data_IF_022154666721
#
_entry.id   IF_022154666721
#
_cell.length_a   1.000
_cell.length_b   1.000
_cell.length_c   1.000
_cell.angle_alpha   90.00
_cell.angle_beta   90.00
_cell.angle_gamma   90.00
#
_symmetry.space_group_name_H-M   'P 1'
#
loop_
_entity.id
_entity.type
_entity.pdbx_description
1 polymer ?
#
# COMPACT_ATOMS: atom_id res chain seq x y z
N UNK A 1 12.60 -22.67 20.81
CA UNK A 1 11.77 -22.31 21.95
C UNK A 1 11.62 -20.70 21.85
N UNK A 2 12.94 -20.59 22.83
CA UNK A 2 13.45 -18.94 23.02
C UNK A 2 13.15 -18.08 22.08
N UNK A 3 14.24 -18.17 20.78
CA UNK A 3 14.13 -17.68 19.41
C UNK A 3 12.52 -17.34 18.59
N UNK A 4 12.22 -18.28 19.11
CA UNK A 4 10.62 -17.90 18.56
C UNK A 4 9.49 -16.65 19.50
N UNK A 5 10.02 -16.86 20.69
CA UNK A 5 9.31 -15.69 21.83
C UNK A 5 9.77 -14.85 21.09
N UNK A 6 10.73 -14.34 20.71
CA UNK A 6 11.50 -13.06 21.09
C UNK A 6 11.30 -12.78 19.51
N UNK A 7 10.87 -13.16 18.58
CA UNK A 7 10.60 -13.07 17.27
C UNK A 7 9.08 -12.38 17.30
N UNK A 8 8.44 -13.45 18.14
CA UNK A 8 7.08 -12.92 18.33
C UNK A 8 6.22 -11.26 19.27
N UNK A 9 7.58 -11.47 20.29
CA UNK A 9 7.22 -10.02 21.30
C UNK A 9 8.41 -8.85 19.99
N UNK A 10 8.68 -9.01 18.93
CA UNK A 10 9.12 -7.94 18.46
C UNK A 10 8.30 -7.62 17.61
N UNK A 11 6.99 -8.64 16.81
CA UNK A 11 6.29 -8.34 15.99
C UNK A 11 5.11 -7.55 16.82
N UNK A 12 4.88 -8.09 18.34
CA UNK A 12 3.51 -7.68 19.05
C UNK A 12 3.83 -5.90 19.18
N UNK A 13 5.53 -5.40 19.45
CA UNK A 13 5.54 -4.26 19.45
C UNK A 13 5.69 -3.34 18.51
N UNK A 14 6.09 -3.76 17.05
CA UNK A 14 5.68 -3.46 15.95
C UNK A 14 4.42 -3.30 15.60
N UNK A 15 3.66 -3.82 15.74
CA UNK A 15 2.20 -3.85 15.43
C UNK A 15 1.23 -3.04 16.71
N UNK A 16 1.38 -2.84 17.96
CA UNK A 16 0.65 -2.18 19.16
C UNK A 16 1.40 -0.77 18.80
N UNK A 17 2.91 -0.37 18.49
CA UNK A 17 3.08 0.93 18.10
C UNK A 17 2.58 1.84 17.06
N UNK A 18 3.06 0.93 16.45
CA UNK A 18 2.21 1.56 14.51
C UNK A 18 1.27 1.81 15.03
N UNK A 19 0.45 0.89 15.60
CA UNK A 19 -1.17 1.29 15.65
C UNK A 19 -1.75 2.21 16.60
N UNK A 20 -1.00 2.71 17.11
CA UNK A 20 -0.91 3.16 18.83
C UNK A 20 -0.80 4.86 17.97
N UNK A 21 0.86 4.85 17.41
CA UNK A 21 1.35 6.06 17.05
C UNK A 21 0.61 6.71 15.64
N UNK A 22 0.14 5.70 14.82
CA UNK A 22 -0.87 5.82 14.15
C UNK A 22 -2.53 6.62 14.45
N UNK A 23 -2.66 6.11 15.53
CA UNK A 23 -4.63 6.41 16.39
C UNK A 23 -3.84 7.64 17.02
N UNK A 24 -2.60 8.38 17.52
CA UNK A 24 -2.22 9.75 18.18
C UNK A 24 -2.12 10.63 16.74
N UNK A 25 -1.92 10.45 15.57
CA UNK A 25 -1.64 10.96 14.57
C UNK A 25 -3.42 11.60 14.30
N UNK A 26 -4.48 11.03 14.95
CA UNK A 26 -5.28 11.82 14.78
C UNK A 26 -6.37 12.60 15.96
N UNK A 27 -5.46 12.22 17.43
CA UNK A 27 -5.57 12.82 18.66
C UNK A 27 -5.10 14.51 18.68
N UNK A 28 -3.90 14.83 18.05
CA UNK A 28 -3.24 15.47 18.06
C UNK A 28 -3.33 16.88 17.26
N UNK A 29 -3.93 17.92 17.96
CA UNK A 29 -3.83 19.22 17.28
C UNK A 29 -3.20 20.20 16.19
N UNK A 30 -1.75 19.38 17.02
CA UNK A 30 -0.71 20.37 16.08
C UNK A 30 0.13 19.65 14.99
N UNK A 31 0.31 20.42 13.65
CA UNK A 31 1.05 19.95 12.66
C UNK A 31 2.32 19.31 12.93
N UNK A 32 2.84 19.94 13.63
CA UNK A 32 4.11 19.76 14.55
C UNK A 32 4.42 18.07 15.18
N UNK A 33 3.53 17.68 15.65
CA UNK A 33 3.20 16.60 16.65
C UNK A 33 2.31 15.41 15.74
N UNK A 34 1.49 15.84 14.63
CA UNK A 34 1.40 15.24 13.40
C UNK A 34 2.65 14.63 12.92
N UNK A 35 3.53 14.99 12.63
CA UNK A 35 5.06 14.65 12.07
C UNK A 35 5.70 14.05 12.61
N UNK A 36 5.70 14.28 14.39
CA UNK A 36 6.39 13.06 15.26
C UNK A 36 5.60 12.37 15.41
N UNK A 37 4.68 12.03 15.18
CA UNK A 37 3.91 10.50 15.30
C UNK A 37 3.92 9.65 14.35
N UNK A 38 4.13 10.52 12.77
CA UNK A 38 4.03 10.20 11.87
C UNK A 38 5.77 9.49 11.64
N UNK A 39 6.57 9.95 12.36
CA UNK A 39 7.86 9.74 12.13
C UNK A 39 8.73 8.05 13.29
N UNK A 40 7.67 8.50 14.55
CA UNK A 40 7.78 7.53 15.17
C UNK A 40 6.85 5.90 15.00
N UNK A 41 5.74 6.36 14.02
CA UNK A 41 5.06 4.94 13.03
C UNK A 41 5.92 4.33 12.35
N UNK A 42 6.30 5.27 11.25
CA UNK A 42 7.76 4.65 10.40
C UNK A 42 8.51 3.85 11.08
N UNK A 43 9.22 4.23 12.19
CA UNK A 43 10.51 3.27 12.77
C UNK A 43 9.65 2.68 13.65
N UNK A 44 8.57 2.52 14.04
CA UNK A 44 7.84 1.18 14.69
C UNK A 44 7.79 0.46 13.98
N UNK A 45 7.29 -0.11 12.63
CA UNK A 45 7.10 -0.93 11.63
C UNK A 45 8.93 -1.32 11.43
N UNK A 46 9.88 -0.44 11.29
CA UNK A 46 11.03 -1.53 11.08
C UNK A 46 11.35 -2.65 11.76
N UNK A 47 11.28 -2.89 13.22
CA UNK A 47 11.61 -4.04 13.54
C UNK A 47 10.58 -5.68 12.89
N UNK A 48 10.09 -5.25 12.21
CA UNK A 48 9.08 -6.54 11.80
C UNK A 48 9.63 -6.77 10.24
N UNK A 49 10.64 -6.22 9.85
CA UNK A 49 11.37 -6.43 8.56
C UNK A 49 12.36 -7.71 9.16
N UNK A 50 12.77 -8.15 10.41
CA UNK A 50 13.59 -9.13 10.66
C UNK A 50 12.88 -10.34 11.15
N UNK A 51 11.59 -10.45 11.00
CA UNK A 51 11.03 -11.31 11.18
C UNK A 51 10.98 -12.84 9.55
N UNK A 52 11.68 -12.32 9.11
CA UNK A 52 11.99 -13.20 7.48
C UNK A 52 13.14 -14.12 8.02
N UNK A 53 12.91 -15.40 7.80
CA UNK A 53 13.66 -16.62 7.84
C UNK A 53 14.22 -16.90 6.49
N UNK A 54 15.72 -17.02 6.66
CA UNK A 54 16.16 -17.34 5.61
C UNK A 54 16.31 -16.05 4.52
N UNK A 55 16.62 -14.87 4.90
CA UNK A 55 16.75 -14.21 3.61
C UNK A 55 18.56 -13.80 3.87
N UNK A 56 18.89 -13.57 2.11
CA UNK A 56 19.94 -12.85 2.36
C UNK A 56 20.37 -11.66 3.20
N UNK A 57 21.03 -11.30 4.24
CA UNK A 57 21.26 -10.15 4.65
C UNK A 57 21.28 -9.11 4.15
N UNK A 58 22.48 -9.05 3.12
CA UNK A 58 22.79 -8.47 2.48
C UNK A 58 21.33 -7.12 1.90
N UNK A 59 20.57 -8.69 1.12
CA UNK A 59 19.15 -7.87 0.40
C UNK A 59 18.30 -7.16 1.60
N UNK A 60 18.43 -7.56 2.67
CA UNK A 60 17.97 -7.37 4.07
C UNK A 60 17.84 -5.62 4.37
N UNK A 61 19.68 -5.94 4.94
CA UNK A 61 20.07 -4.43 5.18
C UNK A 61 19.98 -3.60 4.30
N UNK A 62 19.95 -4.06 2.65
CA UNK A 62 19.87 -3.42 1.72
C UNK A 62 18.34 -2.50 1.74
N UNK A 63 17.32 -3.51 2.05
CA UNK A 63 16.12 -2.78 1.72
C UNK A 63 15.54 -1.89 3.08
N UNK A 64 16.03 -2.38 4.39
CA UNK A 64 15.60 -1.54 5.41
C UNK A 64 16.55 -0.41 5.24
N UNK A 65 17.99 -0.10 4.60
CA UNK A 65 18.34 1.57 4.60
C UNK A 65 17.66 1.75 3.48
N UNK A 66 17.17 1.46 2.16
CA UNK A 66 16.58 2.55 1.16
C UNK A 66 15.40 2.30 2.21
N UNK A 67 14.42 1.93 2.91
CA UNK A 67 13.26 2.49 3.84
C UNK A 67 13.55 3.46 4.38
N UNK A 68 14.75 3.52 5.37
CA UNK A 68 15.13 4.38 6.45
C UNK A 68 15.47 5.49 5.69
N UNK A 69 16.34 5.79 4.34
CA UNK A 69 16.74 6.95 3.54
C UNK A 69 15.39 7.48 2.82
N UNK A 70 14.69 6.49 2.63
CA UNK A 70 13.43 7.16 1.76
C UNK A 70 12.27 8.32 2.68
N UNK A 71 12.04 7.37 3.86
CA UNK A 71 11.87 8.05 4.97
C UNK A 71 12.04 8.92 5.54
N UNK A 72 13.42 9.21 5.84
CA UNK A 72 14.19 10.18 6.21
C UNK A 72 13.83 11.49 5.38
N UNK A 73 14.17 11.55 3.99
CA UNK A 73 13.94 12.23 3.17
C UNK A 73 12.66 13.16 2.87
N UNK A 74 11.34 12.13 3.34
CA UNK A 74 10.14 12.57 3.52
C UNK A 74 10.07 13.42 4.46
N UNK A 75 10.87 12.98 5.38
CA UNK A 75 10.56 13.84 6.84
C UNK A 75 11.02 14.90 6.78
N UNK A 76 12.32 15.44 6.17
CA UNK A 76 12.98 16.64 5.88
C UNK A 76 11.85 17.62 5.23
N UNK A 77 11.50 16.88 3.81
CA UNK A 77 10.13 17.70 2.91
C UNK A 77 9.00 18.01 3.63
N UNK A 78 8.46 17.26 4.57
CA UNK A 78 7.38 17.52 5.43
C UNK A 78 7.87 18.92 6.11
N UNK A 79 8.77 18.65 7.10
CA UNK A 79 9.56 19.68 8.19
C UNK A 79 9.79 20.89 7.58
N UNK A 80 10.62 21.34 6.23
CA UNK A 80 10.70 22.36 5.60
C UNK A 80 9.54 23.01 5.01
N UNK A 81 8.45 22.01 4.39
CA UNK A 81 7.07 22.72 4.16
C UNK A 81 6.25 22.81 4.99
N UNK A 82 6.65 22.83 6.36
CA UNK A 82 5.50 23.29 7.53
C UNK A 82 5.79 24.55 7.93
N UNK A 83 7.61 24.55 7.96
CA UNK A 83 8.25 25.64 8.43
C UNK A 83 8.19 27.22 7.51
N UNK A 84 8.42 27.03 6.76
CA UNK A 84 8.59 28.12 5.04
C UNK A 84 7.42 28.18 4.57
N UNK A 85 7.08 29.30 4.50
CA UNK A 85 5.68 29.27 3.85
C UNK A 85 5.42 29.21 2.40
N UNK A 86 6.98 29.51 2.39
CA UNK A 86 7.20 29.68 0.57
C UNK A 86 7.39 28.30 0.31
N UNK A 87 7.52 26.87 0.79
CA UNK A 87 7.78 25.74 0.21
C UNK A 87 6.60 24.75 0.61
N UNK A 88 5.17 25.37 0.48
CA UNK A 88 4.37 24.59 0.85
C UNK A 88 3.93 23.19 0.05
N UNK A 89 4.22 23.29 -1.55
CA UNK A 89 4.36 22.12 -2.22
C UNK A 89 5.18 21.13 -1.88
N UNK A 90 6.08 21.06 -1.00
CA UNK A 90 7.42 20.00 -0.10
C UNK A 90 6.58 19.20 1.03
N UNK A 91 5.18 20.16 1.65
CA UNK A 91 4.39 18.92 1.77
C UNK A 91 3.71 18.12 1.23
N UNK A 92 3.44 18.28 0.05
CA UNK A 92 2.84 16.99 -1.05
C UNK A 92 3.71 15.92 -1.81
N UNK A 93 4.97 16.48 -1.80
CA UNK A 93 6.32 16.03 -2.05
C UNK A 93 6.68 14.92 -1.08
N UNK A 94 6.36 15.50 0.31
CA UNK A 94 6.81 14.78 1.30
C UNK A 94 6.16 13.65 1.75
N UNK A 95 4.46 13.37 1.31
CA UNK A 95 3.73 12.79 1.51
C UNK A 95 3.81 11.62 0.27
N UNK A 96 3.81 12.04 -0.93
CA UNK A 96 4.47 11.60 -2.13
C UNK A 96 5.67 10.50 -2.38
N UNK A 97 6.48 11.16 -1.79
CA UNK A 97 7.70 9.86 -1.41
C UNK A 97 7.45 8.89 -0.26
N UNK A 98 6.83 9.23 0.84
CA UNK A 98 6.44 8.85 1.90
C UNK A 98 5.17 7.40 1.88
N UNK A 99 4.46 7.66 0.97
CA UNK A 99 4.12 6.37 0.30
C UNK A 99 3.90 5.81 -1.29
N UNK A 100 5.45 6.37 -1.81
CA UNK A 100 5.69 5.81 -3.01
C UNK A 100 5.07 5.92 -4.27
N UNK A 101 4.34 7.36 -4.53
CA UNK A 101 3.79 7.91 -5.57
C UNK A 101 4.91 7.98 -6.57
N UNK A 102 4.31 7.80 -7.35
CA UNK A 102 5.19 8.41 -8.77
C UNK A 102 5.74 9.83 -8.57
N UNK A 103 7.29 9.98 -8.57
CA UNK A 103 8.51 9.11 -9.26
C UNK A 103 8.96 7.92 -8.21
N UNK A 104 8.43 8.11 -7.04
CA UNK A 104 9.35 7.92 -6.10
C UNK A 104 8.48 5.93 -5.50
N UNK A 105 7.88 5.18 -6.60
CA UNK A 105 7.54 4.00 -6.35
C UNK A 105 8.73 3.06 -6.01
N UNK A 106 9.79 3.03 -6.60
CA UNK A 106 11.17 2.10 -6.97
C UNK A 106 11.16 1.93 -5.57
N UNK A 107 11.07 2.38 -4.45
CA UNK A 107 11.43 1.82 -3.15
C UNK A 107 10.91 1.02 -2.56
N UNK A 108 9.43 1.03 -2.99
CA UNK A 108 8.92 0.33 -2.66
C UNK A 108 8.12 -1.17 -2.74
N UNK A 109 8.90 -1.30 -3.84
CA UNK A 109 9.15 -2.23 -4.88
C UNK A 109 10.35 -3.34 -4.32
N UNK A 110 11.60 -2.50 -3.76
CA UNK A 110 12.59 -2.92 -3.08
C UNK A 110 12.50 -3.32 -2.10
N UNK A 111 11.51 -2.51 -1.17
CA UNK A 111 10.99 -3.30 0.11
C UNK A 111 9.85 -4.42 0.57
N UNK A 112 9.11 -4.59 -0.50
CA UNK A 112 7.90 -5.51 -0.28
C UNK A 112 8.15 -6.88 -0.73
N UNK A 113 9.60 -6.89 -1.79
CA UNK A 113 10.42 -8.07 -1.96
C UNK A 113 11.13 -9.16 -0.86
N UNK A 114 11.42 -8.12 -0.17
CA UNK A 114 12.43 -9.01 1.27
C UNK A 114 11.57 -8.64 2.24
N UNK A 115 10.63 -7.94 2.55
CA UNK A 115 9.78 -7.60 3.70
C UNK A 115 8.82 -9.23 3.96
N UNK A 116 8.61 -9.23 5.60
CA UNK A 116 7.93 -10.02 5.98
C UNK A 116 6.46 -9.79 5.73
N UNK A 117 5.61 -10.88 5.73
CA UNK A 117 4.13 -10.37 5.21
C UNK A 117 3.59 -9.38 6.43
N UNK A 118 4.12 -9.68 7.35
CA UNK A 118 3.55 -8.53 8.84
C UNK A 118 4.09 -7.53 8.54
N UNK A 119 5.01 -6.69 7.87
CA UNK A 119 5.66 -5.41 7.48
C UNK A 119 4.71 -5.17 6.14
N UNK A 120 4.89 -6.18 5.31
CA UNK A 120 4.11 -5.67 4.49
C UNK A 120 2.80 -5.18 4.62
N UNK A 121 1.94 -5.91 5.60
CA UNK A 121 0.70 -5.08 6.17
C UNK A 121 1.11 -4.16 7.04
N UNK A 122 2.14 -3.81 8.24
CA UNK A 122 1.79 -2.72 8.50
C UNK A 122 2.19 -1.53 7.28
N UNK A 123 3.19 -1.78 6.66
CA UNK A 123 3.18 -0.85 5.52
C UNK A 123 1.97 -0.20 4.43
N UNK A 124 1.17 -1.61 4.22
CA UNK A 124 0.35 -1.73 3.33
C UNK A 124 -1.24 -0.98 3.75
N UNK A 125 -1.24 -1.15 5.25
CA UNK A 125 -2.49 -0.79 5.62
C UNK A 125 -2.47 0.32 6.72
N UNK A 126 -1.62 0.20 7.57
CA UNK A 126 -1.56 1.01 9.03
C UNK A 126 -0.73 2.55 8.48
N UNK A 127 0.37 2.36 7.66
CA UNK A 127 1.13 3.58 7.29
C UNK A 127 0.15 4.47 6.51
N UNK A 128 -0.63 3.66 5.35
CA UNK A 128 -1.55 4.71 5.30
C UNK A 128 -2.76 5.20 5.87
N UNK A 129 -3.25 5.12 7.04
CA UNK A 129 -4.22 5.41 7.61
C UNK A 129 -3.65 7.63 7.36
N UNK A 130 -2.77 7.78 7.97
CA UNK A 130 -2.28 8.93 7.77
C UNK A 130 -2.74 10.11 6.66
N UNK A 131 -2.80 9.42 5.38
CA UNK A 131 -3.29 9.90 4.05
C UNK A 131 -5.39 10.43 4.21
N UNK A 132 -5.84 10.07 5.49
CA UNK A 132 -7.26 10.43 5.49
C UNK A 132 -6.90 12.38 6.53
N UNK A 133 -6.08 12.34 6.38
CA UNK A 133 -5.80 13.66 6.87
C UNK A 133 -5.00 14.28 5.81
N UNK A 134 -4.41 14.01 4.59
CA UNK A 134 -3.95 14.69 3.68
C UNK A 134 -4.50 15.76 3.33
N UNK A 135 -5.67 16.19 2.58
CA UNK A 135 -6.76 16.61 2.60
C UNK A 135 -6.66 18.02 3.11
N UNK A 136 -6.63 17.58 4.83
CA UNK A 136 -6.47 18.90 5.59
C UNK A 136 -5.68 19.59 6.17
N UNK A 137 -4.59 18.88 5.45
CA UNK A 137 -3.15 19.19 5.76
C UNK A 137 -2.72 20.28 4.17
N UNK A 138 -2.92 19.89 2.99
CA UNK A 138 -3.00 20.52 1.66
C UNK A 138 -3.76 21.00 1.27
N UNK A 139 -3.98 22.19 1.94
CA UNK A 139 -5.00 23.32 1.47
C UNK A 139 -5.38 23.55 -0.11
N UNK A 140 -6.74 24.04 -0.60
CA UNK A 140 -7.18 23.72 -2.22
C UNK A 140 -5.99 24.04 -3.01
N UNK A 141 -5.30 24.67 -2.87
CA UNK A 141 -4.20 25.31 -3.61
C UNK A 141 -3.54 23.92 -4.35
N UNK A 142 -3.80 23.71 -5.84
CA UNK A 142 -2.81 22.24 -6.51
C UNK A 142 -3.44 21.14 -6.68
N UNK A 143 -5.02 20.92 -6.70
CA UNK A 143 -5.55 19.55 -7.15
C UNK A 143 -5.07 19.29 -8.26
N UNK A 144 -4.89 20.06 -9.10
CA UNK A 144 -4.14 19.10 -10.67
C UNK A 144 -3.02 18.49 -10.31
N UNK A 145 -2.09 18.92 -9.87
CA UNK A 145 -0.77 18.12 -9.37
C UNK A 145 -1.22 16.97 -8.81
N UNK A 146 -2.03 16.96 -7.90
CA UNK A 146 -2.30 15.74 -6.98
C UNK A 146 -2.60 14.46 -8.54
N UNK A 147 -4.13 15.36 -8.84
CA UNK A 147 -5.05 14.45 -10.05
C UNK A 147 -4.13 13.82 -11.05
N UNK A 148 -3.17 14.49 -11.50
CA UNK A 148 -1.82 14.56 -12.73
C UNK A 148 -0.91 13.13 -11.70
N UNK A 149 -0.41 13.66 -10.44
CA UNK A 149 0.47 12.32 -9.94
C UNK A 149 -0.25 10.79 -9.51
N UNK A 150 -1.50 11.28 -8.92
CA UNK A 150 -2.82 9.71 -8.55
C UNK A 150 -2.71 9.53 -9.93
N UNK A 151 -3.17 10.39 -11.40
CA UNK A 151 -3.89 9.61 -12.54
C UNK A 151 -2.20 8.97 -13.31
N UNK A 152 -0.91 9.37 -13.61
CA UNK A 152 0.52 8.79 -13.81
C UNK A 152 0.70 7.67 -12.36
N UNK A 153 0.78 7.31 -11.31
CA UNK A 153 0.88 6.21 -10.73
C UNK A 153 0.04 5.18 -10.79
N UNK A 154 -1.66 5.10 -11.00
CA UNK A 154 -2.39 3.90 -11.62
C UNK A 154 -2.19 3.93 -12.83
N UNK A 155 -1.67 4.83 -13.74
CA UNK A 155 -1.40 4.56 -14.81
C UNK A 155 -0.33 3.54 -14.89
N UNK A 156 1.04 4.04 -14.67
CA UNK A 156 2.55 3.42 -14.34
C UNK A 156 1.96 1.67 -13.93
N UNK A 157 0.92 2.00 -12.49
CA UNK A 157 0.93 0.45 -12.24
C UNK A 157 0.10 -0.43 -13.03
N UNK A 158 -0.66 -0.13 -13.91
CA UNK A 158 -1.25 -0.72 -14.78
C UNK A 158 -0.15 -1.38 -15.80
N UNK A 159 0.63 -0.90 -16.50
CA UNK A 159 1.97 -1.48 -17.19
C UNK A 159 3.00 -2.64 -16.67
N UNK A 160 2.79 -1.58 -15.42
CA UNK A 160 3.97 -2.82 -14.51
C UNK A 160 3.39 -4.16 -14.17
N UNK A 161 2.15 -4.14 -13.93
CA UNK A 161 1.06 -5.49 -13.71
C UNK A 161 1.91 -6.54 -14.70
N UNK A 162 2.08 -6.09 -15.64
CA UNK A 162 2.29 -6.88 -17.06
C UNK A 162 3.67 -7.13 -16.90
N UNK A 163 4.35 -6.86 -16.76
CA UNK A 163 6.30 -6.88 -16.70
C UNK A 163 6.88 -7.14 -15.40
N UNK A 164 6.15 -6.31 -14.07
CA UNK A 164 6.78 -6.36 -13.15
C UNK A 164 6.13 -7.51 -11.70
N UNK A 165 5.74 -8.73 -12.25
CA UNK A 165 4.63 -9.21 -11.36
C UNK A 165 5.27 -10.80 -10.93
N UNK A 166 6.58 -10.96 -10.91
CA UNK A 166 7.16 -11.97 -10.24
C UNK A 166 6.62 -12.80 -9.50
N UNK A 167 6.36 -11.86 -7.98
CA UNK A 167 6.25 -13.02 -6.61
C UNK A 167 4.44 -11.83 -6.29
N UNK A 168 4.07 -12.61 -5.09
CA UNK A 168 3.10 -12.58 -4.83
C UNK A 168 2.81 -10.59 -3.88
N UNK A 169 4.51 -10.75 -3.48
CA UNK A 169 4.61 -9.28 -3.11
C UNK A 169 4.26 -8.60 -3.53
N UNK A 170 5.01 -9.01 -5.27
CA UNK A 170 4.55 -7.97 -5.73
C UNK A 170 3.91 -7.47 -6.79
N UNK A 171 2.69 -8.20 -6.70
CA UNK A 171 1.19 -7.88 -7.29
C UNK A 171 0.81 -7.47 -6.25
N UNK A 172 0.93 -8.19 -4.42
CA UNK A 172 -0.01 -6.81 -3.48
C UNK A 172 1.03 -5.21 -3.94
N UNK A 173 2.05 -5.48 -4.13
CA UNK A 173 2.56 -4.10 -4.08
C UNK A 173 2.14 -2.74 -5.20
N UNK A 174 1.74 -3.54 -6.24
CA UNK A 174 0.71 -2.88 -7.31
C UNK A 174 -0.78 -2.70 -6.76
N UNK A 175 -1.64 -3.19 -6.13
CA UNK A 175 -2.32 -3.34 -5.35
C UNK A 175 -2.42 -2.05 -4.42
N UNK A 176 -1.45 -2.17 -3.42
CA UNK A 176 -1.56 -1.50 -2.70
C UNK A 176 -0.85 0.05 -3.10
N UNK A 177 0.09 0.79 -4.00
CA UNK A 177 0.30 1.58 -4.77
C UNK A 177 -0.88 2.47 -5.19
N UNK A 178 -1.93 1.82 -6.44
CA UNK A 178 -2.91 1.84 -6.50
C UNK A 178 -4.15 2.39 -5.75
N UNK A 179 -4.15 1.60 -4.78
CA UNK A 179 -5.49 1.94 -4.05
C UNK A 179 -4.63 3.10 -3.04
N UNK A 180 -3.61 3.67 -2.57
CA UNK A 180 -3.18 4.54 -2.34
C UNK A 180 -3.32 6.11 -2.95
N UNK A 181 -3.19 5.65 -4.07
CA UNK A 181 -3.64 6.87 -5.20
C UNK A 181 -4.74 6.82 -5.19
N UNK A 182 -5.59 6.31 -5.40
CA UNK A 182 -6.88 6.15 -5.26
C UNK A 182 -7.89 6.89 -4.35
N UNK A 183 -7.43 6.87 -3.51
CA UNK A 183 -7.83 7.03 -1.76
C UNK A 183 -7.54 8.54 -1.70
N UNK A 184 -6.25 8.85 -1.63
CA UNK A 184 -5.60 10.19 -1.91
C UNK A 184 -7.07 11.36 -3.26
N UNK A 185 -6.96 10.51 -3.74
CA UNK A 185 -7.97 11.29 -5.28
C UNK A 185 -9.67 10.97 -4.42
N UNK A 186 -9.71 10.44 -4.06
CA UNK A 186 -11.09 10.34 -3.18
C UNK A 186 -11.22 11.55 -2.17
N UNK A 187 -10.06 11.55 -0.93
CA UNK A 187 -9.77 12.53 -0.43
C UNK A 187 -10.38 14.38 -0.75
N UNK A 188 -9.79 14.33 -1.70
CA UNK A 188 -10.20 15.69 -2.14
C UNK A 188 -11.46 15.66 -2.85
N UNK A 189 -11.90 14.80 -3.37
CA UNK A 189 -13.10 14.77 -4.23
C UNK A 189 -14.48 14.26 -3.30
N UNK A 190 -14.28 13.57 -2.44
CA UNK A 190 -15.53 13.13 -1.63
C UNK A 190 -15.11 13.52 -0.08
N UNK A 191 -16.84 13.07 0.33
CA UNK A 191 -17.04 13.30 2.16
C UNK A 191 -15.80 12.59 2.86
N UNK A 192 -15.73 12.95 4.08
CA UNK A 192 -15.08 12.27 4.84
C UNK A 192 -15.61 11.08 5.37
N UNK A 193 -17.30 10.88 5.12
CA UNK A 193 -17.54 9.42 5.33
C UNK A 193 -17.19 8.48 4.35
N UNK A 194 -17.24 8.97 2.74
CA UNK A 194 -16.74 7.71 1.97
C UNK A 194 -15.38 7.46 2.08
N UNK A 195 -14.65 8.23 2.59
CA UNK A 195 -13.25 7.67 2.65
C UNK A 195 -12.73 6.94 3.55
N UNK A 196 -13.89 7.28 5.04
CA UNK A 196 -13.44 6.37 5.96
C UNK A 196 -14.04 4.88 5.76
N UNK A 197 -15.07 5.07 5.35
CA UNK A 197 -15.39 3.86 4.42
C UNK A 197 -14.67 2.96 3.34
N UNK A 198 -14.20 3.58 2.59
CA UNK A 198 -13.40 2.86 1.85
C UNK A 198 -11.81 2.36 2.54
N UNK A 199 -11.27 3.31 3.39
CA UNK A 199 -10.08 2.70 4.11
C UNK A 199 -10.52 1.80 4.69
N UNK A 200 -11.56 1.51 5.58
CA UNK A 200 -12.02 0.51 6.12
C UNK A 200 -12.05 -0.58 6.05
N UNK A 201 -12.79 -0.40 4.82
CA UNK A 201 -12.97 -1.77 4.00
C UNK A 201 -11.71 -2.46 3.06
N UNK A 202 -11.18 -1.12 2.58
CA UNK A 202 -9.66 -2.02 2.50
C UNK A 202 -8.92 -2.64 3.53
N UNK A 203 -9.05 -1.97 5.04
CA UNK A 203 -7.85 -2.64 5.76
C UNK A 203 -8.25 -4.38 5.92
N UNK A 204 -9.51 -4.27 6.32
CA UNK A 204 -10.30 -5.44 6.23
C UNK A 204 -9.93 -6.44 5.33
N UNK A 205 -9.95 -6.30 4.18
CA UNK A 205 -9.94 -6.95 2.76
C UNK A 205 -8.29 -7.37 2.53
N UNK A 206 -7.65 -5.73 3.04
CA UNK A 206 -6.25 -6.80 3.18
C UNK A 206 -5.82 -7.83 4.26
N UNK A 207 -6.10 -7.60 5.38
CA UNK A 207 -6.14 -8.13 6.20
C UNK A 207 -6.28 -9.78 5.68
N UNK A 208 -7.46 -9.81 5.32
CA UNK A 208 -7.77 -10.94 4.60
C UNK A 208 -6.80 -11.67 3.22
N UNK A 209 -6.25 -10.81 2.91
CA UNK A 209 -5.52 -11.02 1.58
C UNK A 209 -4.14 -11.63 2.70
N UNK A 210 -3.77 -11.25 3.02
CA UNK A 210 -2.55 -11.11 3.19
C UNK A 210 -2.22 -12.23 4.65
N UNK A 211 -2.80 -12.68 4.82
CA UNK A 211 -3.32 -14.05 5.61
C UNK A 211 -3.64 -15.20 4.48
N UNK A 212 -4.12 -14.86 3.34
CA UNK A 212 -4.16 -15.86 2.28
C UNK A 212 -2.69 -16.04 1.61
N UNK A 213 -1.82 -14.90 1.27
CA UNK A 213 -0.80 -14.82 0.37
C UNK A 213 0.24 -15.63 1.95
N UNK A 214 0.47 -15.55 3.04
CA UNK A 214 1.33 -16.01 3.88
C UNK A 214 1.30 -17.83 3.58
N UNK A 215 -0.05 -18.21 3.56
CA UNK A 215 0.02 -19.55 3.84
C UNK A 215 -0.08 -19.74 2.70
N UNK A 216 -0.26 -19.47 1.23
CA UNK A 216 0.29 -19.86 0.46
C UNK A 216 2.04 -19.67 -0.65
N UNK A 217 2.34 -18.79 0.23
CA UNK A 217 4.30 -18.75 -0.14
C UNK A 217 4.62 -19.81 0.41
N UNK A 218 4.12 -20.97 1.45
CA UNK A 218 4.79 -21.87 2.24
C UNK A 218 4.61 -22.95 1.59
N UNK A 219 3.22 -22.99 0.54
CA UNK A 219 2.84 -24.20 -0.04
C UNK A 219 2.98 -24.57 -1.56
N UNK A 220 3.62 -25.59 -1.91
CA UNK A 220 3.55 -25.45 -3.33
C UNK A 220 2.75 -26.37 -4.19
N UNK A 221 2.07 -26.81 -3.26
CA UNK A 221 0.34 -27.66 -4.04
C UNK A 221 -0.82 -26.88 -3.33
N UNK A 222 -1.50 -25.64 -5.02
CA UNK A 222 -2.55 -25.27 -4.45
C UNK A 222 -3.63 -25.70 -4.87
N UNK A 223 -4.52 -26.87 -4.13
CA UNK A 223 -5.65 -27.42 -4.76
C UNK A 223 -6.85 -27.51 -3.86
N UNK A 224 -8.15 -26.81 -4.75
CA UNK A 224 -9.55 -27.08 -4.05
C UNK A 224 -9.76 -25.66 -3.75
N UNK A 225 -9.90 -25.38 -2.38
CA UNK A 225 -10.57 -24.61 -1.04
C UNK A 225 -9.58 -23.20 -1.57
N UNK A 226 -7.71 -23.16 -1.43
CA UNK A 226 -7.06 -22.39 -1.59
C UNK A 226 -8.09 -21.64 -3.46
N UNK A 227 -8.12 -22.30 -4.09
CA UNK A 227 -8.83 -21.93 -5.03
C UNK A 227 -10.00 -20.83 -4.99
N UNK A 228 -10.95 -21.33 -4.37
CA UNK A 228 -11.91 -20.77 -4.21
C UNK A 228 -11.81 -19.13 -3.05
N UNK A 229 -11.38 -19.13 -2.33
CA UNK A 229 -10.47 -18.12 -1.19
C UNK A 229 -9.69 -17.47 -2.25
N UNK A 230 -8.84 -17.57 -3.72
CA UNK A 230 -8.40 -16.63 -4.60
C UNK A 230 -9.88 -15.80 -5.23
N UNK A 231 -10.74 -16.29 -5.71
CA UNK A 231 -11.82 -15.93 -6.46
C UNK A 231 -12.53 -15.08 -5.58
N UNK A 232 -12.92 -15.34 -4.34
CA UNK A 232 -13.24 -14.33 -3.58
C UNK A 232 -12.73 -13.60 -3.10
N UNK A 233 -11.00 -13.17 -2.67
CA UNK A 233 -10.75 -12.86 -2.17
C UNK A 233 -9.59 -11.50 -2.99
N UNK A 234 -9.34 -12.04 -4.24
CA UNK A 234 -8.56 -11.08 -5.25
C UNK A 234 -9.47 -10.88 -6.82
N UNK A 235 -10.23 -11.74 -6.94
CA UNK A 235 -10.81 -11.51 -8.18
C UNK A 235 -12.17 -10.83 -7.90
N UNK A 236 -12.74 -10.19 -9.09
CA UNK A 236 -14.54 -9.64 -9.20
C UNK A 236 -15.35 -10.58 -9.42
N UNK A 237 -16.09 -11.24 -8.40
CA UNK A 237 -16.96 -11.57 -8.49
C UNK A 237 -18.64 -11.32 -8.34
N UNK A 238 -19.68 -11.35 -8.23
CA UNK A 238 -20.95 -10.73 -7.94
C UNK A 238 -20.85 -10.77 -6.11
N UNK A 239 -20.32 -11.40 -5.47
CA UNK A 239 -19.64 -11.65 -3.93
C UNK A 239 -18.48 -11.14 -3.62
N UNK A 240 -17.60 -11.53 -4.22
CA UNK A 240 -16.44 -10.82 -3.98
C UNK A 240 -15.79 -9.45 -3.11
N UNK A 241 -15.08 -9.53 -2.21
CA UNK A 241 -14.55 -8.65 -1.25
C UNK A 241 -14.03 -7.08 -2.29
N UNK A 242 -13.61 -7.80 -3.61
CA UNK A 242 -12.30 -6.75 -4.32
C UNK A 242 -13.78 -5.92 -5.08
N UNK A 243 -14.89 -6.16 -5.21
CA UNK A 243 -15.89 -5.81 -5.59
C UNK A 243 -16.68 -4.54 -5.42
N UNK A 244 -16.74 -4.87 -3.97
CA UNK A 244 -17.17 -3.73 -2.83
C UNK A 244 -16.26 -2.66 -2.86
N UNK A 245 -15.07 -2.92 -2.81
CA UNK A 245 -14.11 -2.07 -2.56
C UNK A 245 -13.87 -1.00 -4.17
N UNK A 246 -13.74 -1.58 -5.30
CA UNK A 246 -13.81 -0.84 -6.35
C UNK A 246 -15.01 -0.32 -6.78
N UNK A 247 -16.41 -0.89 -6.33
CA UNK A 247 -17.46 0.17 -6.05
C UNK A 247 -17.26 1.46 -5.27
N UNK A 248 -17.03 1.19 -4.00
CA UNK A 248 -16.61 2.38 -3.24
C UNK A 248 -16.12 3.64 -3.46
N UNK A 249 -14.48 2.67 -4.21
CA UNK A 249 -13.60 4.49 -4.83
C UNK A 249 -14.16 5.07 -6.24
N UNK A 250 -15.00 3.75 -6.74
CA UNK A 250 -15.79 4.43 -8.17
C UNK A 250 -16.57 5.85 -7.70
N UNK A 251 -16.87 5.15 -6.06
CA UNK A 251 -18.58 6.43 -5.78
C UNK A 251 -17.17 7.59 -5.54
N UNK A 252 -16.48 7.71 -5.23
CA UNK A 252 -15.77 8.10 -4.16
C UNK A 252 -14.83 9.47 -5.10
N UNK A 253 -14.61 8.17 -6.87
CA UNK A 253 -13.89 9.41 -7.75
C UNK A 253 -14.31 9.69 -8.19
N UNK A 254 -16.24 9.70 -8.52
CA UNK A 254 -16.54 10.34 -9.79
C UNK A 254 -16.89 11.60 -10.16
N UNK A 255 -16.54 12.39 -8.74
CA UNK A 255 -16.43 13.88 -9.23
C UNK A 255 -15.04 14.15 -9.51
N UNK A 256 -13.83 13.45 -9.43
CA UNK A 256 -12.60 13.93 -9.77
C UNK A 256 -12.33 14.74 -11.23
N UNK A 257 -12.01 13.58 -11.86
CA UNK A 257 -11.55 13.74 -13.32
C UNK A 257 -11.33 12.91 -14.11
N UNK A 258 -11.28 13.06 -15.88
CA UNK A 258 -11.18 12.54 -16.59
C UNK A 258 -10.17 12.02 -16.98
N UNK A 259 -8.90 12.30 -16.26
CA UNK A 259 -7.14 12.07 -16.17
C UNK A 259 -6.73 11.12 -14.73
N UNK A 260 -8.25 10.68 -13.67
CA UNK A 260 -7.90 9.58 -13.21
C UNK A 260 -8.68 8.84 -13.24
N UNK A 261 -10.02 8.82 -13.67
CA UNK A 261 -10.79 7.89 -14.17
C UNK A 261 -10.80 6.78 -15.19
N UNK A 262 -10.04 7.52 -16.35
CA UNK A 262 -9.81 6.85 -17.62
C UNK A 262 -7.86 5.78 -16.92
N UNK A 263 -7.05 6.41 -16.41
CA UNK A 263 -6.28 5.42 -15.78
C UNK A 263 -7.03 4.61 -15.07
N UNK A 264 -7.84 4.32 -14.30
CA UNK A 264 -8.45 3.37 -13.10
C UNK A 264 -9.32 2.62 -13.67
N UNK A 265 -10.19 2.85 -14.35
CA UNK A 265 -10.89 1.71 -15.73
C UNK A 265 -9.78 0.93 -16.63
N UNK A 266 -8.54 1.39 -17.02
CA UNK A 266 -7.27 0.67 -17.67
C UNK A 266 -6.80 -0.31 -16.61
N UNK A 267 -6.70 0.69 -15.33
CA UNK A 267 -5.83 -0.52 -14.20
C UNK A 267 -6.56 -1.15 -14.13
N UNK A 268 -7.96 -1.05 -13.96
CA UNK A 268 -9.14 -2.17 -13.04
C UNK A 268 -9.04 -3.29 -13.72
N UNK A 269 -9.24 -3.25 -15.23
CA UNK A 269 -9.12 -4.08 -16.42
C UNK A 269 -8.31 -4.90 -16.71
N UNK A 270 -6.55 -4.18 -16.27
CA UNK A 270 -5.34 -5.13 -16.84
C UNK A 270 -5.28 -5.51 -15.39
N UNK A 271 -5.56 -5.47 -13.88
CA UNK A 271 -5.24 -6.08 -12.69
C UNK A 271 -5.90 -7.33 -12.66
N UNK A 272 -7.37 -7.03 -13.25
CA UNK A 272 -8.50 -8.56 -13.61
C UNK A 272 -8.02 -9.48 -14.06
N UNK A 273 -7.45 -9.13 -15.73
CA UNK A 273 -7.24 -10.04 -16.68
C UNK A 273 -6.05 -10.49 -16.18
N UNK A 274 -5.19 -9.88 -15.52
CA UNK A 274 -3.81 -10.66 -15.07
C UNK A 274 -4.50 -11.75 -13.95
N UNK A 275 -4.66 -11.09 -13.39
CA UNK A 275 -5.52 -12.42 -11.99
C UNK A 275 -6.09 -13.44 -12.21
N UNK A 276 -7.14 -13.14 -13.66
CA UNK A 276 -7.65 -14.08 -14.24
C UNK A 276 -6.93 -15.28 -14.80
N UNK A 277 -6.00 -14.52 -15.42
CA UNK A 277 -4.81 -15.62 -16.32
C UNK A 277 -4.16 -16.44 -15.46
N UNK A 278 -3.33 -15.45 -14.39
CA UNK A 278 -2.49 -16.18 -13.11
C UNK A 278 -3.55 -17.23 -12.51
N UNK A 279 -4.90 -16.73 -12.44
CA UNK A 279 -5.32 -17.92 -11.78
C UNK A 279 -5.32 -18.80 -12.35
N UNK A 280 -5.73 -19.04 -14.28
CA UNK A 280 -6.09 -20.12 -15.21
C UNK A 280 -4.54 -21.04 -14.99
N UNK A 281 -3.51 -20.17 -14.88
CA UNK A 281 -1.78 -20.88 -15.43
C UNK A 281 -1.75 -21.51 -13.66
N UNK A 282 -1.93 -20.92 -12.69
CA UNK A 282 -1.06 -22.03 -11.55
C UNK A 282 -2.40 -22.55 -10.80
N UNK A 283 -3.61 -22.70 -11.30
CA UNK A 283 -4.44 -23.95 -10.89
C UNK A 283 -4.73 -25.19 -11.57
N UNK A 284 -4.69 -24.34 -12.61
CA UNK A 284 -5.45 -25.05 -14.28
C UNK A 284 -4.83 -25.48 -15.16
N UNK A 285 -3.74 -24.84 -15.53
CA UNK A 285 -2.67 -25.14 -16.70
C UNK A 285 -1.21 -25.30 -16.43
N UNK A 286 -0.76 -26.38 -16.53
CA UNK A 286 0.57 -26.55 -16.50
C UNK A 286 1.35 -25.66 -17.39
N UNK A 287 0.88 -25.13 -18.37
CA UNK A 287 1.44 -24.09 -19.24
C UNK A 287 2.24 -22.52 -18.36
N UNK A 288 3.67 -22.85 -17.96
CA UNK A 288 4.25 -22.56 -17.33
C UNK A 288 4.40 -20.93 -17.90
N UNK A 289 3.93 -19.89 -17.97
CA UNK A 289 3.99 -18.63 -17.86
C UNK A 289 4.80 -18.49 -16.98
N UNK A 290 6.56 -18.23 -17.30
CA UNK A 290 7.22 -17.80 -16.14
C UNK A 290 7.12 -16.47 -15.15
N UNK A 291 5.81 -16.44 -14.84
CA UNK A 291 5.57 -14.98 -14.17
C UNK A 291 5.67 -15.19 -12.83
N UNK A 292 5.68 -15.98 -12.04
CA UNK A 292 6.43 -16.70 -10.97
C UNK A 292 6.96 -17.48 -10.79
N UNK A 293 8.50 -17.22 -10.26
CA UNK A 293 9.43 -18.64 -9.60
C UNK A 293 9.45 -18.24 -8.17
#
# INVERSE_FOLDING_TARGET
MFLRVFYFDVVVFSLVFSLLFCFLCCVVDSLFGFWVFLELCGLAVVPSFFLGFGLNFYNLYGSVLSYIIMSGLSSVLLVSGLLINGLYYFVFFGFVVKFGLFPFMLWVYRVFSVGSWVFIFLLSVVMKFPVLFFCFLYQISGFDLVFVDCGLTIFVCSCLVWFFSLSWEYIWCHISLSSVATLVVACFCSGTDICFFIYWYYSFWALCSIIYFAVISDSTDLKGYYFWLFCFLLLITPVSMPLVYKLSVCIGIFYSSIYVLLPWVVYSFSEQFFLFKLGGDYFYSNVFNYWVE
#
